data_IF_201027203930
#
_entry.id   IF_201027203930
#
_cell.length_a   1.000
_cell.length_b   1.000
_cell.length_c   1.000
_cell.angle_alpha   90.00
_cell.angle_beta   90.00
_cell.angle_gamma   90.00
#
_symmetry.space_group_name_H-M   'P 1'
#
loop_
_entity.id
_entity.type
_entity.pdbx_description
1 polymer ?
#
# COMPACT_ATOMS: atom_id res chain seq x y z
N UNK A 1 15.15 -1.78 -4.17
CA UNK A 1 15.71 -1.18 -3.05
C UNK A 1 15.60 -1.89 -2.25
N UNK A 2 16.69 -2.78 -1.32
CA UNK A 2 16.16 -3.55 -0.13
C UNK A 2 17.60 -2.68 1.05
N UNK A 3 17.10 -3.29 2.29
CA UNK A 3 17.95 -2.77 2.83
C UNK A 3 18.45 -4.16 3.92
N UNK A 4 19.75 -4.76 3.74
CA UNK A 4 20.01 -5.50 4.32
C UNK A 4 20.28 -5.52 6.15
N UNK A 5 20.32 -6.26 6.56
CA UNK A 5 20.23 -6.73 8.34
C UNK A 5 21.24 -5.53 9.41
N UNK A 6 22.41 -5.24 8.51
CA UNK A 6 23.86 -4.37 8.66
C UNK A 6 23.07 -3.01 8.12
N UNK A 7 21.99 -2.26 7.40
CA UNK A 7 21.71 -1.13 7.58
C UNK A 7 22.12 -0.59 6.33
N UNK A 8 22.83 -1.54 4.94
CA UNK A 8 23.13 -1.46 3.72
C UNK A 8 21.87 -1.48 2.96
N UNK A 9 21.76 -0.02 2.47
CA UNK A 9 21.04 0.01 1.00
C UNK A 9 21.26 -0.50 -0.03
N UNK A 10 20.88 -1.47 -1.24
CA UNK A 10 21.51 -2.17 -2.29
C UNK A 10 20.04 -2.21 -2.91
N UNK A 11 20.30 -1.76 -4.64
CA UNK A 11 19.75 -2.55 -5.89
C UNK A 11 20.03 -3.82 -5.85
N UNK A 12 18.76 -5.01 -5.71
CA UNK A 12 19.17 -6.56 -5.89
C UNK A 12 18.59 -6.92 -7.11
N UNK A 13 18.43 -6.44 -8.03
CA UNK A 13 18.42 -6.30 -9.66
C UNK A 13 17.19 -4.93 -10.29
N UNK A 14 17.68 -4.68 -11.50
CA UNK A 14 16.24 -4.61 -12.59
C UNK A 14 15.82 -5.02 -13.44
N UNK A 15 14.59 -5.16 -13.52
CA UNK A 15 13.84 -5.60 -14.24
C UNK A 15 12.16 -4.98 -15.21
N UNK A 16 12.71 -5.26 -16.49
CA UNK A 16 12.01 -4.65 -17.59
C UNK A 16 11.29 -5.79 -18.10
N UNK A 17 9.52 -5.60 -18.33
CA UNK A 17 9.24 -6.29 -18.49
C UNK A 17 7.44 -6.41 -18.25
N UNK A 18 6.53 -7.41 -18.55
CA UNK A 18 5.10 -7.20 -18.56
C UNK A 18 4.67 -7.72 -17.00
N UNK A 19 4.23 -6.59 -16.10
CA UNK A 19 4.83 -6.95 -14.44
C UNK A 19 3.82 -8.00 -13.89
N UNK A 20 2.94 -7.99 -14.52
CA UNK A 20 1.56 -9.12 -14.02
C UNK A 20 1.84 -10.57 -13.96
N UNK A 21 2.40 -11.41 -14.63
CA UNK A 21 2.69 -12.18 -15.42
C UNK A 21 3.98 -13.17 -14.31
N UNK A 22 5.05 -12.31 -14.01
CA UNK A 22 6.51 -13.05 -13.60
C UNK A 22 7.08 -12.56 -12.28
N UNK A 23 6.16 -11.86 -11.21
CA UNK A 23 6.87 -11.86 -10.07
C UNK A 23 7.10 -13.13 -9.46
N UNK A 24 6.87 -14.58 -9.48
CA UNK A 24 7.53 -15.48 -8.98
C UNK A 24 8.58 -15.49 -9.30
N UNK A 25 8.79 -15.57 -10.87
CA UNK A 25 10.16 -15.68 -11.83
C UNK A 25 11.38 -14.94 -10.78
N UNK A 26 10.72 -13.44 -10.62
CA UNK A 26 11.62 -12.47 -10.16
C UNK A 26 12.31 -12.74 -8.62
N UNK A 27 11.63 -13.04 -8.05
CA UNK A 27 11.39 -14.16 -6.15
C UNK A 27 12.22 -14.71 -6.19
N UNK A 28 12.57 -15.51 -6.93
CA UNK A 28 12.56 -17.00 -6.96
C UNK A 28 14.10 -16.75 -7.68
N UNK A 29 14.73 -15.81 -8.59
CA UNK A 29 16.37 -15.44 -8.68
C UNK A 29 16.90 -14.47 -7.56
N UNK A 30 15.63 -13.99 -6.62
CA UNK A 30 16.69 -13.22 -5.59
C UNK A 30 17.03 -14.50 -4.33
N UNK A 31 15.89 -15.95 -4.12
CA UNK A 31 16.10 -17.29 -3.65
C UNK A 31 17.39 -17.76 -4.04
N UNK A 32 17.71 -18.04 -5.10
CA UNK A 32 18.81 -18.57 -6.34
C UNK A 32 20.16 -17.67 -6.01
N UNK A 33 19.78 -16.47 -5.87
CA UNK A 33 20.87 -15.34 -5.24
C UNK A 33 21.81 -15.57 -3.88
N UNK A 34 20.66 -15.97 -3.06
CA UNK A 34 20.97 -16.09 -1.32
C UNK A 34 20.59 -14.98 -0.78
N UNK A 35 19.22 -14.59 -1.32
CA UNK A 35 18.42 -14.52 0.03
C UNK A 35 17.48 -15.03 0.48
N UNK A 36 17.86 -15.40 1.53
CA UNK A 36 17.47 -16.41 2.55
C UNK A 36 16.03 -16.21 3.21
N UNK A 37 15.79 -14.86 3.54
CA UNK A 37 14.62 -14.17 4.37
C UNK A 37 14.70 -12.96 3.60
N UNK A 38 13.40 -12.44 4.47
CA UNK A 38 12.77 -10.98 3.85
C UNK A 38 11.66 -10.68 5.01
N UNK A 39 12.08 -9.55 5.82
CA UNK A 39 11.14 -9.78 7.08
C UNK A 39 9.84 -8.77 6.53
N UNK A 40 10.10 -7.82 5.62
CA UNK A 40 8.68 -6.74 5.34
C UNK A 40 9.33 -6.32 3.69
N UNK A 41 8.44 -6.28 2.58
CA UNK A 41 8.11 -6.24 1.14
C UNK A 41 7.26 -4.39 1.30
N UNK A 42 7.47 -3.48 0.33
CA UNK A 42 6.35 -2.36 0.38
C UNK A 42 6.17 -2.56 -1.11
N UNK A 43 4.69 -2.51 -1.31
CA UNK A 43 4.33 -2.71 -2.61
C UNK A 43 3.82 -1.87 -3.28
N UNK A 44 3.25 -1.70 -4.11
CA UNK A 44 2.21 -0.18 -4.75
C UNK A 44 1.15 -1.11 -5.22
N UNK A 45 0.61 -1.59 -4.25
CA UNK A 45 -0.63 -2.29 -4.04
C UNK A 45 -1.04 -3.28 -5.82
N UNK A 46 -0.23 -3.59 -6.48
CA UNK A 46 0.40 -4.36 -7.26
C UNK A 46 -0.59 -5.80 -7.35
N UNK A 47 -1.95 -5.96 -8.09
CA UNK A 47 -2.55 -7.44 -7.79
C UNK A 47 -1.60 -8.81 -8.30
N UNK A 48 -1.52 -9.60 -7.34
CA UNK A 48 -0.37 -10.67 -7.57
C UNK A 48 1.05 -10.94 -6.72
N UNK A 49 1.36 -9.90 -6.65
CA UNK A 49 2.71 -9.47 -6.07
C UNK A 49 2.72 -9.74 -4.68
N UNK A 50 1.58 -9.99 -3.47
CA UNK A 50 1.96 -10.06 -2.33
C UNK A 50 1.65 -11.87 -2.49
N UNK A 51 0.77 -12.25 -3.32
CA UNK A 51 0.66 -13.50 -3.75
C UNK A 51 1.72 -14.49 -3.89
N UNK A 52 2.69 -13.93 -4.95
CA UNK A 52 3.88 -14.85 -5.19
C UNK A 52 5.10 -14.30 -4.17
N UNK A 53 4.92 -12.98 -3.29
CA UNK A 53 6.01 -12.80 -2.03
C UNK A 53 5.82 -14.29 -1.37
N UNK A 54 3.79 -14.16 -0.45
CA UNK A 54 3.81 -15.35 0.10
C UNK A 54 4.32 -17.04 0.19
N UNK A 55 4.20 -17.17 -2.16
CA UNK A 55 4.54 -18.23 -1.90
C UNK A 55 6.19 -18.43 -1.67
N UNK A 56 6.96 -17.59 -2.03
CA UNK A 56 8.42 -17.88 -2.02
C UNK A 56 9.06 -17.51 -0.29
N UNK A 57 8.72 -16.07 -0.06
CA UNK A 57 8.47 -16.27 1.85
C UNK A 57 7.17 -16.25 2.15
N UNK A 58 6.86 -17.32 2.84
CA UNK A 58 5.70 -17.30 3.71
C UNK A 58 5.46 -16.63 5.08
N UNK A 59 6.73 -15.94 5.76
CA UNK A 59 6.85 -14.99 6.72
C UNK A 59 6.92 -13.85 6.61
N UNK A 60 7.08 -13.61 5.49
CA UNK A 60 7.35 -12.14 5.17
C UNK A 60 6.08 -11.04 5.18
N UNK A 61 6.00 -9.78 5.95
CA UNK A 61 4.78 -8.84 5.85
C UNK A 61 4.94 -8.23 5.03
N UNK A 62 3.56 -8.36 3.69
CA UNK A 62 3.51 -7.54 2.23
C UNK A 62 2.57 -6.54 3.00
N UNK A 63 3.54 -5.12 2.69
CA UNK A 63 2.57 -3.63 2.81
C UNK A 63 2.43 -2.79 2.11
N UNK A 64 1.61 -2.05 1.86
CA UNK A 64 1.68 -1.04 0.84
C UNK A 64 2.19 0.24 1.33
N UNK A 65 3.40 0.45 0.54
CA UNK A 65 3.73 2.06 0.64
C UNK A 65 3.27 3.41 0.29
N UNK A 66 3.21 3.64 1.51
CA UNK A 66 2.40 5.01 1.79
C UNK A 66 3.26 5.97 0.98
N UNK A 67 4.79 6.22 0.81
CA UNK A 67 4.98 6.63 -0.39
C UNK A 67 4.14 6.41 -2.10
N UNK A 68 4.29 5.90 -2.15
CA UNK A 68 2.96 5.78 -3.95
C UNK A 68 1.93 5.66 -3.30
N UNK A 69 1.35 5.72 -1.78
CA UNK A 69 -0.20 6.04 -1.48
C UNK A 69 -0.13 7.41 -1.66
N UNK A 70 0.72 7.95 -1.25
CA UNK A 70 0.63 9.31 -1.43
C UNK A 70 0.93 10.49 -2.61
N UNK A 71 1.47 9.83 -3.43
CA UNK A 71 1.70 9.95 -4.82
C UNK A 71 0.52 9.83 -5.49
N UNK A 72 0.01 8.99 -5.93
CA UNK A 72 -1.48 8.46 -6.22
C UNK A 72 -2.46 9.82 -6.02
N UNK A 73 -2.42 9.82 -5.16
CA UNK A 73 -3.45 10.96 -4.31
C UNK A 73 -3.41 12.12 -5.11
N UNK A 74 -4.13 12.48 -5.82
CA UNK A 74 -4.38 13.95 -6.44
C UNK A 74 -4.51 14.98 -5.11
N UNK A 75 -3.39 15.28 -5.13
CA UNK A 75 -3.15 17.08 -4.23
C UNK A 75 -4.50 17.91 -4.55
N UNK A 76 -5.50 17.44 -3.95
CA UNK A 76 -6.87 18.49 -4.40
C UNK A 76 -6.45 19.94 -4.70
N UNK A 77 -6.49 20.53 -5.53
CA UNK A 77 -6.88 22.12 -5.35
C UNK A 77 -8.01 21.96 -4.65
N UNK A 78 -8.30 23.31 -3.75
CA UNK A 78 -9.80 23.67 -3.17
C UNK A 78 -10.64 24.12 -4.10
N UNK A 79 -11.08 23.35 -4.58
CA UNK A 79 -12.64 23.89 -5.47
C UNK A 79 -13.41 23.65 -4.68
N UNK A 80 -14.34 25.12 -4.67
CA UNK A 80 -15.36 25.46 -3.84
C UNK A 80 -16.41 24.75 -3.60
N UNK A 81 -16.26 23.54 -4.08
CA UNK A 81 -17.77 22.28 -3.68
C UNK A 81 -17.17 21.13 -3.27
N UNK A 82 -17.78 20.96 -1.78
CA UNK A 82 -17.64 20.05 -1.06
C UNK A 82 -16.77 18.25 -1.35
N UNK A 83 -16.30 17.19 -0.21
CA UNK A 83 -15.04 16.55 -0.43
C UNK A 83 -16.47 15.48 -0.82
N UNK A 84 -16.47 14.91 -1.79
CA UNK A 84 -16.73 13.69 -1.88
C UNK A 84 -15.47 12.46 -2.25
N UNK A 85 -15.50 12.37 -0.49
CA UNK A 85 -14.51 11.19 -0.89
C UNK A 85 -14.64 9.84 -1.09
N UNK A 86 -14.19 9.56 -2.46
CA UNK A 86 -14.54 8.13 -2.87
C UNK A 86 -13.24 6.86 -2.50
N UNK A 87 -12.32 7.87 -1.70
CA UNK A 87 -11.56 6.68 -1.22
C UNK A 87 -11.56 5.91 -0.06
N UNK A 88 -12.36 4.83 0.10
CA UNK A 88 -12.11 3.69 1.03
C UNK A 88 -11.17 3.85 2.55
N UNK A 89 -9.83 4.57 1.64
CA UNK A 89 -8.38 4.59 2.44
C UNK A 89 -8.01 5.53 2.99
N UNK A 90 -8.82 6.92 3.39
CA UNK A 90 -8.81 8.21 4.04
C UNK A 90 -8.59 7.51 5.42
N UNK A 91 -9.35 6.57 6.01
CA UNK A 91 -9.70 6.36 7.31
C UNK A 91 -8.10 5.79 7.98
N UNK A 92 -7.58 4.90 7.72
CA UNK A 92 -6.33 4.15 7.32
C UNK A 92 -5.02 4.84 8.61
N UNK A 93 -5.07 6.53 7.56
CA UNK A 93 -3.49 7.14 7.89
C UNK A 93 -4.02 8.70 8.38
N UNK A 94 -5.73 8.98 9.21
CA UNK A 94 -5.74 10.07 9.67
C UNK A 94 -5.92 11.02 8.39
N UNK A 95 -6.56 10.78 7.40
CA UNK A 95 -7.36 11.62 6.34
C UNK A 95 -8.80 12.40 7.09
N UNK A 96 -8.94 13.49 6.52
CA UNK A 96 -10.53 14.07 7.37
C UNK A 96 -11.50 13.41 6.99
N UNK A 97 -11.68 13.40 8.17
CA UNK A 97 -13.37 12.91 8.24
C UNK A 97 -14.47 13.87 7.67
N UNK A 98 -14.49 13.75 6.53
CA UNK A 98 -15.51 14.51 5.44
C UNK A 98 -17.13 14.05 6.38
N UNK A 99 -17.41 14.93 7.02
CA UNK A 99 -18.67 14.59 7.39
C UNK A 99 -19.38 13.33 7.71
N UNK A 100 -18.95 13.12 9.70
CA UNK A 100 -19.77 12.17 10.28
C UNK A 100 -20.92 13.77 11.28
N UNK A 101 -21.74 13.95 10.41
CA UNK A 101 -23.09 14.75 11.47
C UNK A 101 -23.21 13.22 12.22
N UNK A 102 -23.37 12.99 13.33
CA UNK A 102 -24.05 12.36 14.05
C UNK A 102 -26.04 12.57 13.92
N UNK A 103 -26.15 11.24 13.91
CA UNK A 103 -27.44 11.48 13.33
C UNK A 103 -28.34 12.32 15.17
N UNK A 104 -28.92 13.41 14.67
CA UNK A 104 -29.37 13.78 15.61
C UNK A 104 -30.67 13.41 16.59
N UNK A 105 -30.16 13.56 17.67
CA UNK A 105 -31.00 13.07 18.82
C UNK A 105 -32.94 13.19 18.52
N UNK A 106 -34.01 12.90 18.68
CA UNK A 106 -35.00 12.98 18.12
C UNK A 106 -35.27 14.09 18.57
N UNK A 107 -36.06 14.93 18.32
CA UNK A 107 -36.73 16.29 19.13
C UNK A 107 -38.32 15.76 19.58
N UNK A 108 -38.14 15.78 21.03
CA UNK A 108 -39.05 15.70 21.35
C UNK A 108 -39.83 17.13 21.24
N UNK A 109 -41.45 16.75 19.89
CA UNK A 109 -42.54 17.41 19.89
C UNK A 109 -43.42 17.67 21.05
N UNK A 110 -42.91 18.45 21.79
CA UNK A 110 -44.41 18.65 22.65
C UNK A 110 -45.51 18.61 22.21
N UNK A 111 -46.91 18.49 22.07
CA UNK A 111 -48.21 18.89 22.29
C UNK A 111 -48.97 18.43 23.68
#
# INVERSE_FOLDING_TARGET
MATAYKGRREILGLYAGDRAKCWLHVLTEFKDRGVADVLMVMCDGLTGLPDAITAVWSKTITQTCIVHLLRKLPLREPSSLGCHCQSSQAGLYGGCRAGAVPPSLPKSVGA
#
